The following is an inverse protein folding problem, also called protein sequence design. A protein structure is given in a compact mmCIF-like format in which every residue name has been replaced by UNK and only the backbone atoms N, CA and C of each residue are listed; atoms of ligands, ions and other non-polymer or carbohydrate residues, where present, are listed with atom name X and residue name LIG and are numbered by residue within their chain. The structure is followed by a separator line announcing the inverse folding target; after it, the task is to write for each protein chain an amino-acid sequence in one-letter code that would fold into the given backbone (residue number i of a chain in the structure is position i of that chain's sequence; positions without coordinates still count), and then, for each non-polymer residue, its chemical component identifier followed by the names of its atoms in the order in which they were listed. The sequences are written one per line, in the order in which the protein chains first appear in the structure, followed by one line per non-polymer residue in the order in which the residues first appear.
data_IF_765438947427
#
_entry.id   IF_765438947427
#
_cell.length_a   1.000
_cell.length_b   1.000
_cell.length_c   1.000
_cell.angle_alpha   90.00
_cell.angle_beta   90.00
_cell.angle_gamma   90.00
#
_symmetry.space_group_name_H-M   'P 1'
#
loop_
_entity.id
_entity.type
_entity.pdbx_description
1 polymer ?
#
# COMPACT_ATOMS: atom_id res chain seq x y z
N UNK A 1 -40.25 8.62 12.54
CA UNK A 1 -38.62 8.40 12.73
C UNK A 1 -37.95 8.19 11.35
N UNK A 2 -37.28 9.70 10.29
CA UNK A 2 -37.07 8.94 9.31
C UNK A 2 -35.43 8.31 9.40
N UNK A 3 -35.25 6.97 8.78
CA UNK A 3 -34.19 6.52 8.76
C UNK A 3 -33.64 7.19 7.64
N UNK A 4 -32.70 8.10 7.70
CA UNK A 4 -31.76 8.70 6.72
C UNK A 4 -30.49 7.20 6.59
N UNK A 5 -31.36 6.24 5.61
CA UNK A 5 -29.95 5.41 5.13
C UNK A 5 -28.75 6.13 4.18
N UNK A 6 -27.69 5.64 4.13
CA UNK A 6 -26.84 6.34 3.71
C UNK A 6 -26.76 5.46 2.53
N UNK A 7 -26.81 6.63 1.32
CA UNK A 7 -26.52 6.25 -0.29
C UNK A 7 -25.23 5.35 0.12
N UNK A 8 -25.76 4.17 -0.90
CA UNK A 8 -24.52 3.21 -0.96
C UNK A 8 -23.15 3.40 -1.97
N UNK A 9 -23.54 4.61 -2.76
CA UNK A 9 -22.48 5.02 -3.81
C UNK A 9 -20.97 5.86 -2.46
N UNK A 10 -21.95 6.55 -1.38
CA UNK A 10 -20.88 7.11 -0.83
C UNK A 10 -20.58 6.00 0.52
N UNK A 11 -20.68 4.69 0.85
CA UNK A 11 -20.61 3.69 1.70
C UNK A 11 -19.08 3.43 0.88
N UNK A 12 -19.82 2.96 -0.04
CA UNK A 12 -18.13 2.24 -1.26
C UNK A 12 -17.22 3.12 -1.64
N UNK A 13 -17.12 4.95 -1.80
CA UNK A 13 -16.50 5.41 -1.62
C UNK A 13 -15.80 5.54 -0.42
N UNK A 14 -16.45 5.94 0.69
CA UNK A 14 -15.46 5.67 1.63
C UNK A 14 -14.73 4.76 1.96
N UNK A 15 -15.04 2.89 1.74
CA UNK A 15 -14.62 2.18 1.83
C UNK A 15 -12.94 2.00 0.49
N UNK A 16 -13.89 2.86 -0.07
CA UNK A 16 -12.80 2.70 -1.44
C UNK A 16 -11.19 4.05 -1.07
N UNK A 17 -11.64 4.75 0.13
CA UNK A 17 -10.52 5.48 1.10
C UNK A 17 -9.40 4.75 2.45
N UNK A 18 -10.45 4.16 2.38
CA UNK A 18 -9.79 3.16 3.90
C UNK A 18 -8.71 2.67 2.91
N UNK A 19 -9.41 1.62 1.96
CA UNK A 19 -8.97 0.94 1.12
C UNK A 19 -7.03 1.53 0.64
N UNK A 20 -7.35 2.94 -0.10
CA UNK A 20 -6.38 3.58 -0.32
C UNK A 20 -5.78 3.84 1.03
N UNK A 21 -6.21 4.16 2.00
CA UNK A 21 -5.30 4.74 3.64
C UNK A 21 -4.64 3.50 3.81
N UNK A 22 -4.93 2.72 3.96
CA UNK A 22 -4.27 1.12 4.31
C UNK A 22 -3.40 0.16 3.44
N UNK A 23 -3.59 0.73 1.79
CA UNK A 23 -2.65 0.44 0.97
C UNK A 23 -1.33 1.56 1.05
N UNK A 24 -1.71 2.60 0.52
CA UNK A 24 -0.47 3.73 0.45
C UNK A 24 -0.05 4.17 1.75
N UNK A 25 -0.54 3.49 3.45
CA UNK A 25 -0.24 3.78 4.28
C UNK A 25 1.11 2.76 4.62
N UNK A 26 0.94 1.15 4.12
CA UNK A 26 2.21 0.50 4.43
C UNK A 26 3.18 0.62 2.96
N UNK A 27 2.94 1.46 2.11
CA UNK A 27 3.61 1.43 0.90
C UNK A 27 4.54 3.12 1.22
N UNK A 28 3.53 4.14 2.22
CA UNK A 28 5.03 5.01 2.23
C UNK A 28 5.72 4.76 3.64
N UNK A 29 5.11 4.00 4.73
CA UNK A 29 6.06 3.27 5.82
C UNK A 29 7.12 2.37 5.10
N UNK A 30 7.05 1.58 3.95
CA UNK A 30 8.09 1.25 3.31
C UNK A 30 9.34 2.03 2.89
N UNK A 31 8.65 2.86 1.73
CA UNK A 31 9.73 3.92 1.19
C UNK A 31 10.16 4.79 1.85
N UNK A 32 9.41 5.29 3.14
CA UNK A 32 10.09 6.47 4.12
C UNK A 32 11.41 5.54 4.78
N UNK A 33 11.39 4.24 5.14
CA UNK A 33 12.35 3.50 6.44
C UNK A 33 13.48 3.16 4.78
N UNK A 34 13.18 2.86 4.37
CA UNK A 34 14.31 2.07 3.05
C UNK A 34 14.84 3.06 2.35
N UNK A 35 14.03 3.67 1.31
CA UNK A 35 14.82 4.79 0.51
C UNK A 35 14.68 4.23 -0.56
N UNK A 36 13.19 2.66 -0.83
CA UNK A 36 13.48 1.61 -2.14
C UNK A 36 12.40 2.42 -3.30
N UNK A 37 12.72 2.29 -4.64
CA UNK A 37 11.98 3.07 -5.65
C UNK A 37 11.90 1.84 -6.34
N UNK A 38 11.57 0.52 -6.25
CA UNK A 38 11.79 -0.26 -6.67
C UNK A 38 10.35 -1.04 -6.98
N UNK A 39 9.39 -0.17 -5.97
CA UNK A 39 7.98 -0.13 -6.02
C UNK A 39 7.38 0.31 -6.14
N UNK A 40 6.15 0.98 -7.04
CA UNK A 40 5.34 2.24 -7.21
C UNK A 40 3.45 2.20 -6.69
N UNK A 41 3.17 2.79 -6.05
CA UNK A 41 1.51 3.07 -5.75
C UNK A 41 0.69 3.73 -6.50
N UNK A 42 -0.21 3.37 -6.85
CA UNK A 42 -1.67 4.49 -7.40
C UNK A 42 -3.08 3.85 -7.24
N UNK A 43 -3.67 4.52 -7.97
CA UNK A 43 -5.44 3.93 -7.09
C UNK A 43 -6.17 4.25 -8.86
N UNK A 44 -7.48 3.89 -8.62
CA UNK A 44 -8.36 3.88 -9.89
C UNK A 44 -8.62 5.63 -10.03
N UNK A 45 -8.21 6.22 -9.19
CA UNK A 45 -9.45 8.03 -9.12
C UNK A 45 -8.10 8.80 -9.70
N UNK A 46 -6.55 8.44 -9.69
CA UNK A 46 -5.70 8.85 -10.41
C UNK A 46 -5.01 8.53 -11.76
N UNK A 47 -5.16 6.97 -11.90
CA UNK A 47 -4.84 6.52 -12.71
C UNK A 47 -5.84 5.43 -13.66
N UNK A 48 -5.84 5.93 -15.32
CA UNK A 48 -6.66 5.35 -16.46
C UNK A 48 -6.75 4.06 -16.54
N UNK A 49 -7.62 3.27 -16.76
CA UNK A 49 -7.70 1.93 -16.88
C UNK A 49 -7.56 0.70 -16.23
N UNK A 50 -7.33 1.37 -14.69
CA UNK A 50 -8.06 0.10 -13.65
C UNK A 50 -8.94 0.23 -13.13
N UNK A 51 -9.79 -0.81 -12.74
CA UNK A 51 -11.06 -1.30 -12.07
C UNK A 51 -10.95 -0.50 -11.27
N UNK A 52 -13.05 0.49 -11.52
CA UNK A 52 -13.10 1.21 -10.52
C UNK A 52 -12.91 0.77 -9.07
N UNK A 53 -12.47 1.62 -8.19
CA UNK A 53 -12.39 1.66 -6.60
C UNK A 53 -11.16 0.50 -6.60
N UNK A 54 -9.44 0.73 -7.00
CA UNK A 54 -9.02 -0.35 -6.76
C UNK A 54 -7.54 0.46 -6.14
N UNK A 55 -6.59 -0.19 -5.88
CA UNK A 55 -5.21 0.18 -5.68
C UNK A 55 -4.38 -0.77 -6.43
N UNK A 56 -3.24 0.21 -7.02
CA UNK A 56 -2.17 -1.03 -7.32
C UNK A 56 -0.82 -0.62 -6.69
N UNK A 57 -0.08 -1.88 -6.83
CA UNK A 57 1.20 -1.40 -6.38
C UNK A 57 2.01 -2.46 -7.34
N UNK A 58 3.01 -2.09 -8.07
CA UNK A 58 3.80 -2.53 -9.34
C UNK A 58 5.48 -2.41 -8.94
N UNK A 59 5.72 -4.05 -8.89
CA UNK A 59 7.41 -3.69 -8.89
C UNK A 59 8.24 -3.48 -10.00
N UNK A 60 9.97 -3.17 -10.07
CA UNK A 60 10.27 -3.16 -11.15
C UNK A 60 10.30 -4.17 -12.58
N UNK A 61 10.43 -5.49 -11.67
CA UNK A 61 10.46 -6.39 -12.43
C UNK A 61 8.47 -6.66 -13.07
N UNK A 62 7.87 -5.95 -13.49
CA UNK A 62 6.36 -5.52 -14.03
C UNK A 62 5.37 -6.65 -12.74
N UNK A 63 5.82 -7.21 -11.40
CA UNK A 63 5.14 -7.80 -10.73
C UNK A 63 3.95 -6.84 -9.91
N UNK A 64 2.83 -7.45 -10.08
CA UNK A 64 1.68 -6.29 -9.66
C UNK A 64 0.91 -7.03 -8.74
N UNK A 65 0.69 -6.04 -7.91
CA UNK A 65 -0.43 -6.39 -6.83
C UNK A 65 -1.88 -5.79 -7.46
N UNK A 66 -3.39 -5.95 -7.38
CA UNK A 66 -3.94 -5.25 -7.61
C UNK A 66 -4.86 -5.74 -6.75
N UNK A 67 -5.76 -4.55 -5.51
CA UNK A 67 -6.66 -4.43 -4.70
C UNK A 67 -8.23 -3.84 -5.32
N UNK A 68 -8.56 -4.55 -6.68
CA UNK A 68 -10.38 -4.02 -6.07
C UNK A 68 -11.25 -4.22 -4.72
N UNK A 69 -12.27 -3.16 -4.48
CA UNK A 69 -12.54 -2.97 -3.28
C UNK A 69 -13.52 -3.89 -3.15
N UNK A 70 -14.20 -4.51 -4.44
CA UNK A 70 -15.57 -5.76 -4.21
C UNK A 70 -14.83 -6.45 -3.14
N UNK A 71 -13.34 -7.04 -3.45
CA UNK A 71 -12.69 -8.06 -3.47
C UNK A 71 -12.30 -8.42 -1.81
N UNK A 72 -11.95 -6.99 -1.30
CA UNK A 72 -11.41 -6.62 0.10
C UNK A 72 -12.78 -5.97 0.61
N UNK A 73 -13.64 -5.41 0.59
CA UNK A 73 -14.60 -4.58 1.63
C UNK A 73 -15.04 -5.17 2.47
N UNK A 74 -15.13 -6.94 2.99
CA UNK A 74 -15.90 -7.49 3.92
C UNK A 74 -14.43 -8.01 4.56
N UNK A 75 -13.05 -8.06 4.29
CA UNK A 75 -11.82 -8.20 5.00
C UNK A 75 -11.08 -7.13 5.08
N UNK A 76 -11.60 -6.05 5.37
CA UNK A 76 -10.39 -4.97 5.08
C UNK A 76 -9.10 -4.88 6.09
N UNK A 77 -9.40 -5.41 7.27
CA UNK A 77 -8.32 -5.62 8.27
C UNK A 77 -7.22 -6.51 7.74
N UNK A 78 -7.48 -7.28 6.21
CA UNK A 78 -6.34 -8.24 5.87
C UNK A 78 -5.19 -7.36 5.26
N UNK A 79 -5.46 -6.41 5.01
CA UNK A 79 -5.22 -5.47 3.71
C UNK A 79 -3.71 -4.97 3.62
N UNK A 80 -3.45 -4.10 5.07
CA UNK A 80 -2.05 -3.86 5.60
C UNK A 80 -0.95 -5.06 5.69
N UNK A 81 -1.39 -6.33 5.95
CA UNK A 81 -0.76 -8.05 6.49
C UNK A 81 -0.63 -8.30 4.95
N UNK A 82 -1.58 -8.62 3.84
CA UNK A 82 -1.11 -8.57 2.34
C UNK A 82 0.32 -7.44 2.16
N UNK A 83 -0.42 -6.04 2.18
CA UNK A 83 0.61 -5.29 1.25
C UNK A 83 1.91 -5.11 1.86
N UNK A 84 2.19 -5.30 3.49
CA UNK A 84 3.55 -5.58 3.71
C UNK A 84 4.26 -6.86 3.49
N UNK A 85 3.53 -8.09 3.39
CA UNK A 85 4.01 -9.42 2.73
C UNK A 85 4.48 -9.27 1.97
N UNK A 86 3.74 -8.72 0.59
CA UNK A 86 3.86 -8.43 -0.65
C UNK A 86 5.18 -7.67 -0.95
N UNK A 87 5.28 -6.35 -0.20
CA UNK A 87 6.07 -5.37 -0.01
C UNK A 87 7.91 -6.20 -0.07
N UNK A 88 7.72 -6.72 0.54
CA UNK A 88 8.47 -7.87 1.16
C UNK A 88 9.48 -8.76 0.50
N UNK A 89 8.29 -9.65 -0.48
CA UNK A 89 8.36 -10.42 -1.22
C UNK A 89 8.85 -9.95 -2.85
N UNK A 90 8.69 -8.51 -3.01
CA UNK A 90 8.59 -8.11 -4.55
C UNK A 90 9.54 -6.86 -4.57
N UNK A 91 10.49 -6.39 -3.43
CA UNK A 91 11.02 -5.67 -2.82
C UNK A 91 12.65 -6.31 -2.46
N UNK A 92 13.99 -5.75 -3.33
CA UNK A 92 15.49 -6.25 -3.21
C UNK A 92 15.73 -5.13 -1.96
N UNK A 93 15.56 -4.99 -1.01
CA UNK A 93 16.45 -3.75 -0.22
C UNK A 93 17.59 -3.33 -0.12
N UNK A 94 18.69 -4.63 -1.18
CA UNK A 94 19.60 -4.43 -1.14
C UNK A 94 20.27 -3.24 -1.88
N UNK A 95 21.64 -2.39 -1.53
CA UNK A 95 21.96 -1.05 -1.93
C UNK A 95 20.60 -0.06 -2.06
N UNK A 96 19.18 -0.42 -1.39
CA UNK A 96 18.20 1.33 -0.97
C UNK A 96 19.04 1.74 0.03
N UNK A 97 18.60 2.92 -0.27
CA UNK A 97 19.41 4.60 0.52
C UNK A 97 17.94 5.12 1.61
N UNK A 98 17.67 4.44 2.59
CA UNK A 98 17.10 5.61 3.51
C UNK A 98 16.99 7.13 2.97
N UNK A 99 16.37 7.77 2.90
CA UNK A 99 16.47 9.32 2.80
C UNK A 99 16.87 9.67 4.03
N UNK A 100 17.65 11.19 4.27
CA UNK A 100 17.42 11.79 5.51
C UNK A 100 15.57 12.70 5.93
N UNK A 101 14.65 12.21 6.47
CA UNK A 101 13.44 12.35 6.40
C UNK A 101 13.56 12.44 8.10
N UNK A 102 12.44 13.27 8.89
CA UNK A 102 12.14 12.82 10.32
C UNK A 102 11.35 12.33 10.58
N UNK A 103 10.86 11.16 9.62
CA UNK A 103 10.50 10.05 10.16
C UNK A 103 11.63 9.12 10.69
N UNK A 104 10.67 8.81 11.42
CA UNK A 104 11.78 7.55 12.54
C UNK A 104 12.04 6.39 12.12
N UNK A 105 10.98 5.63 11.03
CA UNK A 105 11.12 4.73 10.15
C UNK A 105 9.97 3.28 10.97
N UNK A 106 10.02 2.54 10.18
CA UNK A 106 8.86 1.68 10.07
C UNK A 106 9.71 0.83 10.85
N UNK A 107 9.53 0.44 12.26
CA UNK A 107 10.57 -0.55 13.38
C UNK A 107 11.11 -1.67 12.40
N UNK A 108 9.94 -2.79 11.78
CA UNK A 108 10.16 -4.39 10.77
C UNK A 108 10.67 -3.91 9.13
N UNK A 109 10.73 -2.63 8.70
CA UNK A 109 11.72 -2.21 7.60
C UNK A 109 12.79 -2.02 7.71
N UNK A 110 12.97 -1.47 9.10
CA UNK A 110 14.60 -0.94 9.39
C UNK A 110 15.19 -1.95 9.69
N UNK A 111 14.55 -2.73 10.40
CA UNK A 111 15.56 -4.42 10.64
C UNK A 111 15.73 -5.62 9.46
N UNK A 112 14.33 -5.18 8.53
CA UNK A 112 15.08 -6.29 7.05
C UNK A 112 15.55 -5.12 6.21
N UNK A 113 16.12 -3.79 6.27
CA UNK A 113 16.56 -3.35 5.34
C UNK A 113 18.40 -3.48 6.15
N UNK A 114 18.39 -3.46 7.70
CA UNK A 114 19.72 -3.80 7.83
C UNK A 114 20.35 -5.28 7.70
N UNK A 115 19.25 -6.24 7.22
CA UNK A 115 19.86 -7.58 7.34
C UNK A 115 19.91 -7.85 5.60
N UNK A 116 19.62 -6.61 5.09
CA UNK A 116 20.58 -7.08 3.38
C UNK A 116 21.10 -5.76 3.27
N UNK A 117 21.59 -5.00 4.40
CA UNK A 117 22.67 -3.95 4.16
C UNK A 117 23.58 -4.55 5.22
N UNK A 118 24.47 -5.81 5.41
CA UNK A 118 25.16 -6.10 6.80
C UNK A 118 26.54 -5.03 5.67
N UNK A 119 27.11 -4.35 7.19
CA UNK A 119 28.11 -3.61 7.26
C UNK A 119 29.08 -3.68 6.25
#
# INVERSE_FOLDING_TARGET
MNEYSRPEWLSRYQDFKSLCSDVSGEYIRFYLTTGCEQVSYTHSQNTEGLPTYSCRLTSDDGTVLLLPLDDWRDRMEEVPGLVRTWLDEHSDLKGCRPSKSHYQGDRYWFEQWQLANPW
#
